data_IF_011052889501
#
_entry.id   IF_011052889501
#
_cell.length_a   1.000
_cell.length_b   1.000
_cell.length_c   1.000
_cell.angle_alpha   90.00
_cell.angle_beta   90.00
_cell.angle_gamma   90.00
#
_symmetry.space_group_name_H-M   'P 1'
#
loop_
_entity.id
_entity.type
_entity.pdbx_description
1 polymer ?
#
# COMPACT_ATOMS: atom_id res chain seq x y z
N UNK A 1 26.78 -18.92 0.88
CA UNK A 1 27.72 -17.92 1.55
C UNK A 1 27.50 -16.16 1.38
N UNK A 2 27.42 -15.92 0.44
CA UNK A 2 27.59 -14.76 0.16
C UNK A 2 25.85 -13.83 0.66
N UNK A 3 24.65 -14.37 0.42
CA UNK A 3 23.18 -14.11 0.55
C UNK A 3 22.84 -13.81 2.03
N UNK A 4 23.61 -14.96 2.57
CA UNK A 4 23.51 -14.76 4.44
C UNK A 4 24.27 -14.02 4.45
N UNK A 5 25.24 -13.59 4.59
CA UNK A 5 26.20 -12.35 4.91
C UNK A 5 25.95 -10.90 4.24
N UNK A 6 24.91 -10.67 3.48
CA UNK A 6 23.85 -9.38 2.32
C UNK A 6 22.75 -9.15 3.26
N UNK A 7 22.28 -10.24 3.55
CA UNK A 7 21.09 -10.46 4.69
C UNK A 7 21.40 -10.10 6.37
N UNK A 8 22.38 -10.66 6.93
CA UNK A 8 22.71 -9.64 8.16
C UNK A 8 23.30 -8.48 8.12
N UNK A 9 24.09 -8.40 7.38
CA UNK A 9 24.41 -6.04 7.01
C UNK A 9 23.10 -5.82 6.74
N UNK A 10 22.07 -6.11 6.52
CA UNK A 10 20.78 -5.55 6.30
C UNK A 10 19.81 -5.56 7.84
N UNK A 11 19.92 -6.81 8.63
CA UNK A 11 19.71 -6.70 9.50
C UNK A 11 20.29 -5.64 10.37
N UNK A 12 21.33 -5.46 10.90
CA UNK A 12 22.52 -4.82 11.99
C UNK A 12 21.76 -3.34 10.74
N UNK A 13 21.59 -3.11 9.83
CA UNK A 13 21.23 -1.52 9.61
C UNK A 13 20.01 -1.33 9.71
N UNK A 14 19.20 -1.72 10.07
CA UNK A 14 17.95 -1.82 10.57
C UNK A 14 17.59 -1.85 11.75
N UNK A 15 18.51 -2.47 12.92
CA UNK A 15 18.22 -2.18 14.03
C UNK A 15 19.08 -0.97 14.49
N UNK A 16 19.95 -0.64 13.73
CA UNK A 16 20.99 0.59 14.51
C UNK A 16 19.72 1.41 14.06
N UNK A 17 19.07 2.08 12.70
CA UNK A 17 18.00 2.73 12.40
C UNK A 17 16.93 2.59 13.20
N UNK A 18 16.14 1.96 13.76
CA UNK A 18 15.13 1.92 14.26
C UNK A 18 15.67 1.60 16.22
N UNK A 19 16.95 2.04 16.30
CA UNK A 19 17.37 2.32 17.91
C UNK A 19 17.54 1.22 18.65
N UNK A 20 16.96 -0.26 17.97
CA UNK A 20 16.93 -1.27 18.75
C UNK A 20 18.67 -2.12 18.79
N UNK A 21 18.73 -2.97 19.65
CA UNK A 21 19.83 -3.83 19.72
C UNK A 21 19.48 -5.20 18.35
N UNK A 22 20.70 -5.84 17.73
CA UNK A 22 20.72 -6.77 16.99
C UNK A 22 20.36 -7.81 17.75
N UNK A 23 20.45 -8.29 18.88
CA UNK A 23 20.37 -9.36 19.79
C UNK A 23 18.51 -9.38 20.19
N UNK A 24 17.50 -7.61 20.04
CA UNK A 24 16.51 -8.14 20.33
C UNK A 24 16.05 -8.26 19.03
N UNK A 25 16.10 -7.54 18.01
CA UNK A 25 15.70 -7.87 16.54
C UNK A 25 15.69 -9.60 16.60
N UNK A 26 16.84 -9.99 16.68
CA UNK A 26 16.87 -11.64 16.22
C UNK A 26 15.51 -12.19 16.88
N UNK A 27 15.66 -12.15 18.50
CA UNK A 27 14.50 -12.52 19.17
C UNK A 27 13.07 -12.70 18.38
N UNK A 28 12.80 -11.45 17.77
CA UNK A 28 11.50 -11.22 17.69
C UNK A 28 11.31 -11.11 16.22
N UNK A 29 12.21 -11.24 15.05
CA UNK A 29 12.92 -11.58 14.04
C UNK A 29 13.65 -12.59 13.79
N UNK A 30 13.69 -14.44 14.00
CA UNK A 30 14.86 -14.78 13.71
C UNK A 30 15.47 -14.46 12.36
N UNK A 31 14.70 -14.06 11.60
CA UNK A 31 15.34 -14.58 9.95
C UNK A 31 14.59 -13.37 9.24
N UNK A 32 15.48 -12.52 8.16
CA UNK A 32 14.48 -11.55 7.52
C UNK A 32 13.45 -11.74 7.07
N UNK A 33 13.28 -12.95 5.97
CA UNK A 33 11.59 -13.22 5.92
C UNK A 33 11.28 -13.28 6.94
N UNK A 34 11.14 -13.51 7.80
CA UNK A 34 10.07 -13.25 9.35
C UNK A 34 10.01 -11.80 9.40
N UNK A 35 11.11 -10.77 9.29
CA UNK A 35 10.88 -9.50 9.45
C UNK A 35 9.91 -8.81 8.13
N UNK A 36 10.44 -9.40 7.14
CA UNK A 36 9.41 -8.72 5.84
C UNK A 36 8.42 -9.26 5.55
N UNK A 37 7.80 -10.42 6.73
CA UNK A 37 6.36 -11.14 6.41
C UNK A 37 5.30 -10.09 7.64
N UNK A 38 6.38 -9.92 8.35
CA UNK A 38 5.58 -9.32 9.78
C UNK A 38 4.96 -7.60 9.31
N UNK A 39 6.21 -7.18 8.13
CA UNK A 39 5.78 -5.72 7.85
C UNK A 39 5.09 -5.48 6.94
N UNK A 40 5.18 -6.70 5.85
CA UNK A 40 3.89 -6.54 4.85
C UNK A 40 2.56 -6.84 5.59
N UNK A 41 2.29 -8.03 6.52
CA UNK A 41 0.97 -7.61 7.30
C UNK A 41 0.68 -6.61 8.10
N UNK A 42 1.26 -5.98 8.41
CA UNK A 42 1.18 -4.74 9.44
C UNK A 42 0.87 -3.76 8.05
N UNK A 43 1.20 -3.75 6.88
CA UNK A 43 0.96 -2.51 5.42
C UNK A 43 -0.28 -3.29 5.19
N UNK A 44 -0.51 -4.05 4.94
CA UNK A 44 -1.63 -4.18 4.55
C UNK A 44 -2.90 -4.17 5.63
N UNK A 45 -2.97 -4.45 6.64
CA UNK A 45 -3.83 -4.23 8.16
C UNK A 45 -4.04 -2.90 7.49
N UNK A 46 -2.95 -1.66 8.25
CA UNK A 46 -3.34 -0.39 7.99
C UNK A 46 -3.76 0.29 6.62
N UNK A 47 -4.08 -0.54 5.44
CA UNK A 47 -4.58 -0.23 4.18
C UNK A 47 -5.68 -0.66 4.71
N UNK A 48 -6.17 -1.85 4.97
CA UNK A 48 -7.46 -2.38 5.58
C UNK A 48 -8.64 -1.45 6.41
N UNK A 49 -7.70 -1.13 7.54
CA UNK A 49 -8.44 -0.24 8.62
C UNK A 49 -8.20 1.28 8.35
N UNK A 50 -7.30 1.59 7.21
CA UNK A 50 -7.52 2.90 6.74
C UNK A 50 -8.84 3.27 6.23
N UNK A 51 -9.14 2.60 5.52
CA UNK A 51 -10.60 3.08 4.97
C UNK A 51 -12.04 3.09 5.91
N UNK A 52 -11.49 2.31 6.91
CA UNK A 52 -12.67 2.71 7.57
C UNK A 52 -12.72 3.77 8.84
N UNK A 53 -11.19 4.06 9.10
CA UNK A 53 -11.00 4.80 10.18
C UNK A 53 -11.31 6.33 9.10
N UNK A 54 -10.66 6.58 8.41
CA UNK A 54 -10.82 7.44 7.20
C UNK A 54 -11.80 8.09 6.82
N UNK A 55 -13.21 7.13 6.76
CA UNK A 55 -14.82 7.32 6.53
C UNK A 55 -15.65 7.95 8.08
N UNK A 56 -14.73 7.35 8.74
CA UNK A 56 -15.17 7.85 10.14
C UNK A 56 -14.80 9.41 10.41
N UNK A 57 -14.26 10.02 10.13
CA UNK A 57 -13.30 11.40 10.08
C UNK A 57 -13.82 12.15 9.17
N UNK A 58 -14.22 11.99 7.91
CA UNK A 58 -13.89 13.00 7.07
C UNK A 58 -14.72 12.30 5.31
N UNK A 59 -15.02 13.25 4.75
CA UNK A 59 -15.97 13.19 3.69
C UNK A 59 -15.50 12.01 2.72
N UNK A 60 -15.95 11.08 1.72
CA UNK A 60 -15.28 9.54 1.15
C UNK A 60 -14.51 10.51 -0.13
N UNK A 61 -15.11 11.45 -0.55
CA UNK A 61 -13.99 12.03 -1.83
C UNK A 61 -12.22 12.35 -0.77
N UNK A 62 -12.96 13.15 0.02
CA UNK A 62 -11.02 13.22 0.57
C UNK A 62 -10.43 11.54 1.07
N UNK A 63 -11.68 10.82 2.33
CA UNK A 63 -11.02 9.64 2.63
C UNK A 63 -10.19 8.89 1.15
N UNK A 64 -10.61 8.99 -0.34
CA UNK A 64 -10.37 8.35 -0.92
C UNK A 64 -8.82 8.94 -1.04
N UNK A 65 -8.76 10.29 -1.05
CA UNK A 65 -7.41 10.72 -1.70
C UNK A 65 -5.93 10.22 -0.52
N UNK A 66 -6.69 10.35 0.61
CA UNK A 66 -5.80 10.08 1.90
C UNK A 66 -5.32 8.68 1.94
N UNK A 67 -6.44 7.46 1.51
CA UNK A 67 -6.41 6.11 1.29
C UNK A 67 -5.36 6.14 0.17
N UNK A 68 -5.37 6.87 -0.90
CA UNK A 68 -4.24 6.59 -2.12
C UNK A 68 -3.09 7.07 -1.68
N UNK A 69 -2.77 7.98 -0.71
CA UNK A 69 -1.14 8.30 -0.15
C UNK A 69 -0.94 6.60 0.76
N UNK A 70 -2.06 6.17 1.48
CA UNK A 70 -1.07 5.05 2.30
C UNK A 70 -0.83 4.04 1.62
N UNK A 71 -2.11 3.71 -0.13
CA UNK A 71 -1.29 3.05 -0.72
C UNK A 71 -0.70 2.98 -1.49
N UNK A 72 -0.02 4.67 -1.80
CA UNK A 72 1.40 4.52 -2.10
C UNK A 72 2.52 4.21 -1.34
N UNK A 73 2.44 4.52 -0.30
CA UNK A 73 3.58 4.35 1.08
C UNK A 73 3.46 2.36 1.18
N UNK A 74 2.16 2.00 0.85
CA UNK A 74 2.43 0.61 0.89
C UNK A 74 3.25 0.21 -0.40
N UNK A 75 2.95 0.50 -0.95
CA UNK A 75 3.58 0.55 -2.84
C UNK A 75 5.36 0.80 -2.47
N UNK A 76 5.69 2.15 -1.96
CA UNK A 76 7.32 2.01 -1.64
C UNK A 76 7.83 0.70 -0.89
N UNK A 77 7.15 0.91 0.46
CA UNK A 77 7.72 -0.10 1.05
C UNK A 77 7.79 -1.71 0.74
N UNK A 78 6.91 -2.27 -0.25
CA UNK A 78 7.44 -3.53 -0.97
C UNK A 78 8.52 -3.36 -1.80
N UNK A 79 8.36 -2.49 -2.78
CA UNK A 79 9.34 -1.91 -3.63
C UNK A 79 10.95 -1.98 -2.85
N UNK A 80 10.98 -1.99 -1.89
CA UNK A 80 12.02 -1.29 -0.74
C UNK A 80 12.86 -2.89 -0.41
N UNK A 81 11.54 -3.88 -0.26
CA UNK A 81 12.09 -5.60 0.37
C UNK A 81 11.70 -6.34 -1.01
N UNK A 82 11.51 -6.24 -2.34
CA UNK A 82 10.53 -7.03 -2.95
C UNK A 82 11.09 -8.14 -2.73
N UNK A 83 12.76 -8.37 -3.24
CA UNK A 83 13.38 -9.95 -3.26
C UNK A 83 13.44 -10.67 -1.99
N UNK A 84 13.14 -10.16 -1.46
CA UNK A 84 12.92 -10.94 0.30
C UNK A 84 11.16 -11.48 0.39
N UNK A 85 10.44 -10.08 0.14
CA UNK A 85 8.96 -10.32 -0.12
C UNK A 85 8.67 -11.55 -1.06
N UNK A 86 9.32 -11.75 -2.62
CA UNK A 86 8.84 -12.97 -3.43
C UNK A 86 9.47 -14.12 -2.88
N UNK A 87 10.45 -14.67 -1.97
CA UNK A 87 10.50 -15.64 -1.42
C UNK A 87 9.22 -16.19 -0.04
N UNK A 88 8.94 -14.80 0.40
CA UNK A 88 7.93 -15.08 1.41
C UNK A 88 6.51 -15.10 0.65
N UNK A 89 6.39 -15.02 -0.58
CA UNK A 89 5.04 -15.06 -0.94
C UNK A 89 5.11 -16.73 -2.01
N UNK A 90 6.53 -17.12 -2.20
CA UNK A 90 6.76 -18.42 -2.78
C UNK A 90 6.24 -19.63 -1.82
N UNK A 91 6.75 -19.20 -0.27
CA UNK A 91 6.98 -20.13 1.22
C UNK A 91 5.32 -20.53 1.51
N UNK A 92 4.13 -19.79 0.88
CA UNK A 92 2.69 -19.29 1.08
C UNK A 92 2.61 -18.74 2.60
N UNK A 93 3.99 -17.88 3.09
CA UNK A 93 3.63 -17.19 4.22
C UNK A 93 2.92 -15.76 4.00
N UNK A 94 2.57 -15.48 2.92
CA UNK A 94 1.54 -14.63 2.67
C UNK A 94 0.87 -14.98 1.27
N UNK A 95 -0.41 -14.69 1.32
CA UNK A 95 -1.21 -14.38 0.63
C UNK A 95 -1.41 -13.98 -0.59
N UNK A 96 -0.86 -13.86 -1.79
CA UNK A 96 -1.61 -12.49 -2.70
C UNK A 96 -2.69 -12.53 -3.32
N UNK A 97 -3.70 -13.56 -3.17
CA UNK A 97 -4.78 -13.36 -3.69
C UNK A 97 -5.64 -13.04 -2.55
N UNK A 98 -5.94 -12.97 -1.18
CA UNK A 98 -6.19 -12.43 -0.36
C UNK A 98 -6.13 -11.27 -0.08
N UNK A 99 -4.63 -10.40 0.19
CA UNK A 99 -4.04 -9.63 -0.08
C UNK A 99 -5.06 -8.59 -0.96
N UNK A 100 -4.88 -9.10 -2.32
CA UNK A 100 -5.96 -8.17 -3.36
C UNK A 100 -7.16 -8.03 -2.70
N UNK A 101 -7.81 -9.18 -2.82
CA UNK A 101 -9.16 -8.68 -1.97
C UNK A 101 -9.72 -7.77 -0.77
N UNK A 102 -8.35 -8.16 -0.01
CA UNK A 102 -8.61 -7.00 1.12
C UNK A 102 -8.54 -5.70 0.92
N UNK A 103 -7.62 -5.48 -0.16
CA UNK A 103 -7.64 -3.99 -1.17
C UNK A 103 -8.67 -3.68 -1.67
N UNK A 104 -9.06 -4.86 -2.44
CA UNK A 104 -10.81 -4.01 -2.66
C UNK A 104 -11.54 -3.86 -1.98
N UNK A 105 -11.83 -4.31 -0.99
CA UNK A 105 -12.68 -4.46 -0.21
C UNK A 105 -12.52 -3.26 0.37
N UNK A 106 -11.81 -2.72 0.29
CA UNK A 106 -11.35 -1.52 1.14
C UNK A 106 -12.06 -0.42 -0.01
N UNK A 107 -11.27 -0.43 -1.26
CA UNK A 107 -11.55 0.54 -1.87
C UNK A 107 -13.21 0.41 -2.12
N UNK A 108 -14.41 -0.44 -2.40
CA UNK A 108 -15.17 -0.75 -2.39
C UNK A 108 -16.09 0.07 -1.56
N UNK A 109 -15.50 -0.21 -0.26
CA UNK A 109 -16.37 0.22 1.02
C UNK A 109 -16.26 1.86 0.54
N UNK A 110 -15.00 2.46 0.35
CA UNK A 110 -14.59 3.98 0.20
C UNK A 110 -16.25 4.35 -0.70
N UNK A 111 -15.80 3.64 -2.36
CA UNK A 111 -16.68 4.23 -3.27
C UNK A 111 -18.12 3.71 -3.28
N UNK A 112 -18.87 2.85 -1.94
CA UNK A 112 -19.81 3.33 -1.71
C UNK A 112 -20.66 3.76 -0.76
N UNK A 113 -19.48 4.33 0.28
CA UNK A 113 -19.88 5.64 0.84
C UNK A 113 -19.99 6.95 0.01
N UNK A 114 -18.76 7.18 -0.66
CA UNK A 114 -19.12 8.16 -1.97
C UNK A 114 -20.10 8.11 -2.93
N UNK A 115 -20.79 6.94 -2.94
CA UNK A 115 -21.90 7.11 -4.20
C UNK A 115 -22.79 7.46 -3.19
N UNK A 116 -23.38 6.77 -2.11
CA UNK A 116 -24.47 7.17 -0.80
C UNK A 116 -24.35 8.90 -0.67
N UNK A 117 -22.73 9.03 -0.37
CA UNK A 117 -23.24 11.12 -0.11
C UNK A 117 -23.02 11.81 -1.11
N UNK A 118 -23.02 11.02 -2.47
CA UNK A 118 -23.36 12.04 -3.76
C UNK A 118 -22.16 12.67 -4.50
N UNK A 119 -20.57 12.23 -3.30
CA UNK A 119 -19.18 12.59 -3.45
C UNK A 119 -18.37 12.19 -4.62
N UNK A 120 -18.79 10.84 -4.97
CA UNK A 120 -18.02 9.63 -5.76
C UNK A 120 -19.48 9.32 -6.90
N UNK A 121 -18.34 9.11 -8.17
CA UNK A 121 -19.73 8.43 -9.52
C UNK A 121 -20.15 7.27 -8.91
N UNK A 122 -21.15 6.62 -9.76
CA UNK A 122 -21.72 5.20 -9.46
C UNK A 122 -20.84 4.50 -10.42
N UNK A 123 -20.21 4.62 -11.69
CA UNK A 123 -19.57 4.06 -12.58
C UNK A 123 -18.21 3.29 -12.72
N UNK A 124 -17.83 3.21 -11.45
CA UNK A 124 -16.70 3.12 -11.87
C UNK A 124 -15.95 1.95 -10.25
N UNK A 125 -15.53 0.55 -10.62
CA UNK A 125 -15.25 -0.58 -9.97
C UNK A 125 -13.58 0.21 -9.11
N UNK A 126 -14.17 -1.01 -8.19
CA UNK A 126 -13.08 -0.90 -7.30
C UNK A 126 -11.41 -1.73 -7.86
N UNK A 127 -11.46 -2.29 -8.86
CA UNK A 127 -10.86 -2.90 -9.61
C UNK A 127 -9.92 -2.12 -10.80
N UNK A 128 -10.55 -0.93 -11.05
CA UNK A 128 -10.14 0.48 -12.07
C UNK A 128 -9.31 1.00 -10.98
N UNK A 129 -9.46 1.12 -9.64
CA UNK A 129 -9.32 2.50 -9.57
C UNK A 129 -7.77 1.85 -8.69
N UNK A 130 -7.29 0.44 -8.29
CA UNK A 130 -6.65 -0.30 -8.30
C UNK A 130 -5.86 -0.83 -9.02
N UNK A 131 -5.93 -1.03 -10.15
CA UNK A 131 -5.61 -0.92 -11.47
C UNK A 131 -5.06 0.72 -12.23
N UNK A 132 -5.88 1.63 -11.87
CA UNK A 132 -4.82 2.80 -12.08
C UNK A 132 -3.72 3.81 -11.09
N UNK A 133 -3.88 2.81 -9.90
CA UNK A 133 -3.00 3.27 -9.02
C UNK A 133 -2.01 2.85 -9.13
N UNK A 134 -1.75 1.30 -9.52
CA UNK A 134 -0.66 0.49 -9.89
C UNK A 134 0.04 0.90 -11.00
N UNK A 135 -0.77 1.85 -12.04
CA UNK A 135 -0.23 2.07 -13.20
C UNK A 135 0.59 3.73 -12.71
N UNK A 136 -0.08 4.48 -11.82
CA UNK A 136 0.26 5.54 -11.79
C UNK A 136 1.91 5.50 -10.26
N UNK A 137 1.57 4.54 -9.74
CA UNK A 137 3.17 4.26 -8.65
C UNK A 137 3.85 3.21 -9.28
N UNK A 138 3.77 2.93 -10.79
CA UNK A 138 5.03 2.33 -11.74
C UNK A 138 5.20 3.41 -12.14
N UNK A 139 4.56 3.93 -12.70
CA UNK A 139 5.09 5.21 -14.03
C UNK A 139 5.69 6.45 -12.52
N UNK A 140 5.58 6.64 -11.60
CA UNK A 140 5.92 7.20 -10.80
C UNK A 140 7.46 7.28 -10.55
N UNK A 141 7.37 6.12 -10.25
CA UNK A 141 8.84 5.42 -9.92
C UNK A 141 9.86 4.97 -10.65
N UNK A 142 9.71 5.13 -12.16
CA UNK A 142 10.31 4.67 -13.26
C UNK A 142 10.83 6.54 -14.13
N UNK A 143 9.35 7.44 -13.52
CA UNK A 143 10.28 8.58 -14.26
C UNK A 143 10.86 9.33 -13.16
N UNK A 144 11.84 9.47 -13.17
CA UNK A 144 12.86 10.32 -12.18
C UNK A 144 12.73 11.93 -12.89
N UNK A 145 11.79 12.39 -13.40
CA UNK A 145 11.39 13.82 -13.97
C UNK A 145 10.09 14.31 -13.48
N UNK A 146 9.77 15.35 -13.60
CA UNK A 146 8.29 15.74 -14.44
C UNK A 146 6.72 15.68 -13.37
N UNK A 147 6.62 14.10 -13.24
CA UNK A 147 5.15 13.86 -13.00
C UNK A 147 5.48 13.47 -11.68
N UNK A 148 5.10 13.78 -10.89
CA UNK A 148 4.48 13.15 -9.23
C UNK A 148 3.40 12.40 -9.08
N UNK A 149 3.66 11.54 -8.40
CA UNK A 149 2.28 10.56 -7.95
C UNK A 149 1.27 11.52 -7.40
N UNK A 150 1.42 12.22 -6.85
CA UNK A 150 0.44 13.34 -6.21
C UNK A 150 -0.21 13.79 -7.55
N UNK A 151 0.13 14.47 -8.27
CA UNK A 151 -0.58 14.94 -9.57
C UNK A 151 -1.45 14.06 -10.26
N UNK A 152 -0.99 12.86 -10.16
CA UNK A 152 -1.65 11.71 -11.37
C UNK A 152 -2.80 11.48 -10.48
N UNK A 153 -2.54 11.23 -8.68
CA UNK A 153 -3.78 10.96 -8.16
C UNK A 153 -4.92 12.13 -8.34
N UNK A 154 -4.31 13.12 -7.65
CA UNK A 154 -5.89 14.24 -8.28
C UNK A 154 -6.64 14.57 -9.50
N UNK A 155 -5.82 13.78 -10.27
CA UNK A 155 -6.36 13.61 -11.61
C UNK A 155 -7.41 12.84 -11.52
N UNK A 156 -6.65 11.55 -10.97
CA UNK A 156 -7.95 10.26 -10.95
C UNK A 156 -9.15 10.56 -9.57
N UNK A 157 -8.71 11.18 -8.51
CA UNK A 157 -9.88 12.04 -8.03
C UNK A 157 -10.85 12.82 -8.34
N UNK A 158 -10.70 13.59 -9.00
CA UNK A 158 -10.92 14.58 -10.30
C UNK A 158 -12.10 14.20 -11.10
N UNK A 159 -11.18 12.39 -11.68
CA UNK A 159 -11.89 11.78 -12.37
C UNK A 159 -13.33 11.04 -11.65
N UNK A 160 -13.29 10.95 -10.78
CA UNK A 160 -14.52 10.10 -10.01
C UNK A 160 -15.48 10.87 -9.36
N UNK A 161 -14.83 12.24 -9.20
CA UNK A 161 -16.51 13.13 -9.33
C UNK A 161 -17.16 13.25 -10.08
N UNK A 162 -18.59 13.11 -9.29
CA UNK A 162 -20.10 13.07 -10.04
C UNK A 162 -19.82 14.11 -11.06
N UNK A 163 -20.47 13.71 -12.27
CA UNK A 163 -20.27 15.00 -13.99
C UNK A 163 -21.60 15.72 -13.45
N UNK A 164 -21.15 16.75 -13.91
CA UNK A 164 -22.77 17.66 -13.58
C UNK A 164 -22.51 18.03 -14.72
N UNK A 165 -24.22 16.87 -15.43
CA UNK A 165 -24.85 16.87 -16.45
C UNK A 165 -25.34 18.57 -16.73
N UNK A 166 -24.86 18.64 -18.21
CA UNK A 166 -25.55 20.17 -17.91
C UNK A 166 -27.14 20.21 -18.36
#
# INVERSE_FOLDING_TARGET
MFASAEAEKSMRAIAREAGVGIGTLYRHFPTRESLVEAVYRDQVVRLTNGARDLLADVAPAVAMRRWMDLFGDWIATKNGMLDTLLTVIESGAVGHARTRDELLNAISAILDAGRAAGDLRPDVTAEEIAASLIGIFTVAHQSGHAVTADRLLDILLDGLRPRSHP
#
